data_IF_372761961443
#
_entry.id   IF_372761961443
#
_cell.length_a   1.000
_cell.length_b   1.000
_cell.length_c   1.000
_cell.angle_alpha   90.00
_cell.angle_beta   90.00
_cell.angle_gamma   90.00
#
_symmetry.space_group_name_H-M   'P 1'
#
loop_
_entity.id
_entity.type
_entity.pdbx_description
1 polymer ?
#
# COMPACT_ATOMS: atom_id res chain seq x y z
N UNK A 1 7.70 92.99 -2.18
CA UNK A 1 7.12 92.37 -1.68
C UNK A 1 6.57 90.88 -2.64
N UNK A 2 6.86 89.93 -2.95
CA UNK A 2 6.27 88.99 -4.12
C UNK A 2 5.86 87.53 -2.60
N UNK A 3 4.06 87.29 -2.83
CA UNK A 3 4.10 86.20 -1.55
C UNK A 3 4.02 85.37 -2.75
N UNK A 4 4.93 83.83 -2.04
CA UNK A 4 4.76 83.01 -2.43
C UNK A 4 3.68 82.08 -2.19
N UNK A 5 2.96 81.57 -2.78
CA UNK A 5 1.69 80.51 -2.66
C UNK A 5 2.18 79.09 -2.37
N UNK A 6 2.18 78.18 -1.46
CA UNK A 6 2.79 77.36 -1.25
C UNK A 6 1.36 76.14 -1.66
N UNK A 7 1.25 75.61 -2.85
CA UNK A 7 0.19 74.32 -2.89
C UNK A 7 0.54 73.05 -1.82
N UNK A 8 -0.43 73.01 -1.29
CA UNK A 8 -0.06 71.52 -0.53
C UNK A 8 -0.78 70.19 -1.40
N UNK A 9 0.12 69.52 -2.27
CA UNK A 9 -0.31 68.63 -2.84
C UNK A 9 -0.94 67.34 -1.77
N UNK A 10 -2.54 67.00 -1.55
CA UNK A 10 -2.94 65.96 -1.13
C UNK A 10 -2.80 64.31 -1.63
N UNK A 11 -1.76 63.84 -1.58
CA UNK A 11 -1.70 62.69 -2.36
C UNK A 11 -2.42 61.84 -1.55
N UNK A 12 -3.96 61.48 -2.12
CA UNK A 12 -4.50 60.35 -1.79
C UNK A 12 -4.31 59.10 -2.65
N UNK A 13 -3.49 57.93 -1.18
CA UNK A 13 -3.38 56.85 -1.69
C UNK A 13 -4.76 56.11 -1.62
N UNK A 14 -4.87 55.13 -2.16
CA UNK A 14 -6.11 54.42 -2.54
C UNK A 14 -5.30 52.54 -1.84
N UNK A 15 -5.77 52.83 -0.82
CA UNK A 15 -6.03 51.67 -0.33
C UNK A 15 -6.93 50.91 -0.87
N UNK A 16 -6.14 49.28 -2.09
CA UNK A 16 -7.12 48.40 -2.74
C UNK A 16 -7.60 47.74 -1.28
N UNK A 17 -8.91 48.05 -1.11
CA UNK A 17 -9.55 47.19 -0.19
C UNK A 17 -9.74 45.75 -0.81
N UNK A 18 -8.79 45.16 0.19
CA UNK A 18 -8.75 43.21 -0.12
C UNK A 18 -10.65 43.35 0.12
N UNK A 19 -10.67 42.02 -0.56
CA UNK A 19 -11.88 42.02 -0.70
C UNK A 19 -12.76 40.87 0.43
N UNK A 20 -12.90 41.50 1.58
CA UNK A 20 -13.09 40.57 2.85
C UNK A 20 -14.54 39.88 2.89
N UNK A 21 -15.29 40.01 1.58
CA UNK A 21 -16.44 39.27 1.46
C UNK A 21 -16.13 38.24 0.19
N UNK A 22 -14.97 37.36 0.17
CA UNK A 22 -14.48 35.84 -0.33
C UNK A 22 -15.59 35.47 0.95
N UNK A 23 -16.71 34.61 0.94
CA UNK A 23 -16.61 33.58 1.78
C UNK A 23 -15.58 32.21 1.85
N UNK A 24 -15.13 32.18 3.05
CA UNK A 24 -14.41 30.92 3.33
C UNK A 24 -14.73 29.66 2.63
N UNK A 25 -14.04 29.32 1.34
CA UNK A 25 -13.95 28.22 0.96
C UNK A 25 -14.77 27.14 1.74
N UNK A 26 -15.88 26.24 1.37
CA UNK A 26 -16.50 25.24 2.21
C UNK A 26 -14.87 24.56 2.26
N UNK A 27 -14.98 23.92 3.66
CA UNK A 27 -13.45 23.01 4.36
C UNK A 27 -14.37 21.79 3.80
N UNK A 28 -13.61 20.94 3.28
CA UNK A 28 -14.21 19.17 3.30
C UNK A 28 -14.64 19.00 4.52
N UNK A 29 -15.57 17.90 4.05
CA UNK A 29 -16.27 17.71 4.91
C UNK A 29 -15.72 16.23 5.29
N UNK A 30 -15.03 16.51 7.12
CA UNK A 30 -14.31 15.16 7.74
C UNK A 30 -15.37 14.13 8.13
N UNK A 31 -15.13 12.83 8.14
CA UNK A 31 -15.71 11.65 7.98
C UNK A 31 -15.08 10.96 9.40
N UNK A 32 -15.19 10.22 10.22
CA UNK A 32 -14.48 9.39 11.38
C UNK A 32 -15.32 8.59 10.82
N UNK A 33 -14.28 7.34 10.28
CA UNK A 33 -15.30 5.88 9.78
C UNK A 33 -14.39 4.91 11.10
N UNK A 34 -15.57 3.50 11.61
CA UNK A 34 -14.39 2.56 12.42
C UNK A 34 -15.42 1.87 12.33
N UNK A 35 -15.16 0.40 12.25
CA UNK A 35 -16.14 -1.11 12.82
C UNK A 35 -16.00 -1.39 11.26
N UNK A 36 -17.06 -2.20 11.20
CA UNK A 36 -17.36 -3.29 10.11
C UNK A 36 -18.69 -2.37 9.38
N UNK A 37 -18.74 -2.00 7.91
CA UNK A 37 -19.41 -1.67 7.31
C UNK A 37 -20.20 -2.58 6.71
N UNK A 38 -21.77 -2.25 7.01
CA UNK A 38 -22.21 -3.47 6.92
C UNK A 38 -23.81 -3.23 5.93
N UNK A 39 -23.35 -2.14 5.01
CA UNK A 39 -23.90 -1.73 3.72
C UNK A 39 -22.89 -1.28 2.51
N UNK A 40 -23.29 -1.15 1.08
CA UNK A 40 -22.28 -0.73 0.19
C UNK A 40 -22.36 0.44 0.27
N UNK A 41 -20.76 1.54 0.57
CA UNK A 41 -20.62 2.33 1.74
C UNK A 41 -19.29 3.10 0.12
N UNK A 42 -19.56 4.37 0.22
CA UNK A 42 -19.19 5.44 -0.97
C UNK A 42 -18.25 6.06 -0.24
N UNK A 43 -16.72 6.54 -0.81
CA UNK A 43 -15.77 7.45 -0.29
C UNK A 43 -16.05 8.60 -1.48
N UNK A 44 -16.23 9.80 -1.43
CA UNK A 44 -16.32 10.96 -2.36
C UNK A 44 -14.61 11.61 -1.67
N UNK A 45 -13.92 12.26 -3.34
CA UNK A 45 -12.87 12.93 -3.32
C UNK A 45 -12.97 14.39 -2.43
N UNK A 46 -14.18 14.68 -2.25
CA UNK A 46 -14.26 16.15 -1.67
C UNK A 46 -14.50 16.16 -0.29
N UNK A 47 -14.26 15.32 0.10
CA UNK A 47 -14.51 14.47 1.69
C UNK A 47 -13.05 13.50 2.38
N UNK A 48 -13.18 14.22 3.41
CA UNK A 48 -11.56 13.79 4.17
C UNK A 48 -12.00 12.44 4.98
N UNK A 49 -11.72 11.46 4.94
CA UNK A 49 -11.84 9.97 5.90
C UNK A 49 -11.37 10.31 6.61
N UNK A 50 -11.32 10.01 7.84
CA UNK A 50 -10.68 9.90 9.05
C UNK A 50 -10.83 8.08 9.52
N UNK A 51 -9.97 7.16 9.42
CA UNK A 51 -10.09 6.07 10.01
C UNK A 51 -9.75 5.33 11.23
N UNK A 52 -10.55 5.18 12.49
CA UNK A 52 -10.42 5.23 13.68
C UNK A 52 -10.57 3.65 14.38
N UNK A 53 -9.23 2.66 14.47
CA UNK A 53 -9.24 1.54 14.47
C UNK A 53 -9.41 0.67 13.53
N UNK A 54 -9.96 -0.28 13.32
CA UNK A 54 -10.38 -1.57 12.31
C UNK A 54 -11.34 -0.81 11.41
N UNK A 55 -11.42 -0.65 10.37
CA UNK A 55 -12.47 -0.34 9.10
C UNK A 55 -12.47 -2.01 8.10
N UNK A 56 -13.76 -2.66 8.20
CA UNK A 56 -14.01 -3.89 7.71
C UNK A 56 -14.97 -3.83 6.63
N UNK A 57 -14.98 -3.95 5.64
CA UNK A 57 -15.45 -4.21 4.55
C UNK A 57 -16.12 -5.74 4.82
N UNK A 58 -17.00 -6.17 5.27
CA UNK A 58 -17.85 -7.26 5.50
C UNK A 58 -18.15 -8.45 4.25
N UNK A 59 -18.33 -9.56 4.28
CA UNK A 59 -18.99 -9.97 3.03
C UNK A 59 -20.01 -9.51 2.52
N UNK A 60 -20.07 -9.71 1.28
CA UNK A 60 -21.30 -9.16 0.36
C UNK A 60 -21.44 -7.66 0.44
N UNK A 61 -20.69 -6.77 0.91
CA UNK A 61 -20.33 -5.65 1.04
C UNK A 61 -19.76 -4.71 0.26
N UNK A 62 -19.76 -3.87 -0.75
CA UNK A 62 -18.64 -2.89 -1.37
C UNK A 62 -18.39 -1.85 -0.59
N UNK A 63 -17.16 -1.56 -0.66
CA UNK A 63 -16.20 0.05 -0.62
C UNK A 63 -16.42 0.31 -1.44
N UNK A 64 -16.59 1.38 -2.15
CA UNK A 64 -16.02 2.27 -3.19
C UNK A 64 -15.41 3.42 -3.24
N UNK A 65 -14.24 3.69 -3.55
CA UNK A 65 -13.27 4.92 -2.90
C UNK A 65 -13.37 5.70 -4.61
N UNK A 66 -13.35 7.30 -4.61
CA UNK A 66 -13.40 7.86 -5.65
C UNK A 66 -12.10 8.18 -5.77
N UNK A 67 -11.54 8.34 -7.34
CA UNK A 67 -10.61 8.74 -7.52
C UNK A 67 -9.83 10.19 -7.14
N UNK A 68 -8.58 10.22 -6.04
CA UNK A 68 -8.35 11.50 -5.71
C UNK A 68 -8.61 11.47 -3.84
N UNK A 69 -9.81 10.71 -3.35
CA UNK A 69 -9.76 10.42 -2.09
C UNK A 69 -8.21 10.52 -1.34
N UNK A 70 -8.50 11.42 0.00
CA UNK A 70 -7.52 11.04 0.73
C UNK A 70 -7.93 10.55 2.25
N UNK A 71 -7.19 9.61 2.90
CA UNK A 71 -7.95 8.94 4.03
C UNK A 71 -6.59 8.92 5.01
N UNK A 72 -7.15 9.20 5.78
CA UNK A 72 -6.13 9.23 6.94
C UNK A 72 -6.63 8.61 8.25
N UNK A 73 -5.32 7.46 8.70
CA UNK A 73 -5.71 6.77 9.38
C UNK A 73 -5.34 7.22 10.99
N UNK A 74 -5.78 6.92 11.95
CA UNK A 74 -5.32 7.12 13.39
C UNK A 74 -4.61 6.23 13.78
N UNK A 75 -3.49 6.99 14.54
CA UNK A 75 -2.28 5.95 15.16
C UNK A 75 -2.89 4.70 16.05
N UNK A 76 -2.88 3.96 16.63
CA UNK A 76 -2.77 2.60 17.27
C UNK A 76 -1.92 1.67 17.16
N UNK A 77 -1.70 0.87 18.29
CA UNK A 77 -1.57 -0.62 18.29
C UNK A 77 -2.16 -1.51 18.95
N UNK A 78 -2.02 -2.77 18.45
CA UNK A 78 -2.38 -4.11 18.68
C UNK A 78 -4.26 -4.20 18.34
N UNK A 79 -4.83 -4.48 19.01
CA UNK A 79 -6.01 -4.53 19.53
C UNK A 79 -6.66 -2.80 18.84
N UNK A 80 -5.72 -2.09 18.97
CA UNK A 80 -6.15 -0.98 18.57
C UNK A 80 -5.87 0.17 17.55
N UNK A 81 -4.84 -0.77 16.88
CA UNK A 81 -4.54 -0.52 14.97
C UNK A 81 -5.12 -0.34 14.25
N UNK A 82 -5.08 1.06 13.64
CA UNK A 82 -5.89 1.66 12.76
C UNK A 82 -5.54 0.54 11.33
N UNK A 83 -6.63 -0.31 10.85
CA UNK A 83 -5.95 -0.57 9.28
C UNK A 83 -7.50 -0.56 8.31
N UNK A 84 -7.40 -1.06 7.04
CA UNK A 84 -8.89 -1.23 5.99
C UNK A 84 -8.10 -2.30 5.82
N UNK A 85 -9.73 -3.51 6.36
CA UNK A 85 -9.77 -5.13 5.87
C UNK A 85 -11.09 -4.99 4.84
N UNK A 86 -10.66 -5.35 4.18
CA UNK A 86 -11.38 -6.34 2.97
C UNK A 86 -11.36 -7.67 3.17
N UNK A 87 -12.30 -7.98 4.52
CA UNK A 87 -12.93 -9.51 4.45
C UNK A 87 -13.15 -10.44 3.56
N UNK A 88 -12.80 -11.74 3.81
CA UNK A 88 -13.04 -12.81 2.37
C UNK A 88 -14.69 -12.33 2.32
N UNK A 89 -14.99 -12.09 1.30
CA UNK A 89 -16.34 -11.92 0.86
C UNK A 89 -16.49 -10.56 0.58
N UNK A 90 -16.28 -9.47 0.80
CA UNK A 90 -16.11 -8.17 0.90
C UNK A 90 -15.31 -7.58 -0.40
N UNK A 91 -16.14 -6.39 -0.58
CA UNK A 91 -15.30 -5.74 -2.37
C UNK A 91 -14.68 -4.17 -2.19
N UNK A 92 -13.45 -4.49 -2.73
CA UNK A 92 -12.88 -3.09 -2.91
C UNK A 92 -13.03 -2.46 -3.79
N UNK A 93 -13.51 -1.20 -4.18
CA UNK A 93 -13.43 -0.66 -5.76
C UNK A 93 -12.69 0.78 -5.49
N UNK A 94 -11.55 1.09 -5.61
CA UNK A 94 -10.49 2.02 -5.34
C UNK A 94 -9.78 2.24 -6.77
N UNK A 95 -10.86 3.15 -7.53
CA UNK A 95 -9.93 3.09 -8.88
C UNK A 95 -9.67 4.94 -8.89
N UNK A 96 -8.22 4.60 -8.45
CA UNK A 96 -7.56 6.28 -8.49
C UNK A 96 -7.07 6.01 -10.27
N UNK A 97 -6.46 7.44 -10.08
CA UNK A 97 -5.73 7.87 -11.50
C UNK A 97 -4.31 7.94 -11.37
N UNK A 98 -3.60 8.18 -12.79
CA UNK A 98 -2.58 9.07 -12.23
C UNK A 98 -2.20 10.18 -12.04
N UNK A 99 -3.34 11.13 -12.62
CA UNK A 99 -3.59 12.51 -11.83
C UNK A 99 -4.18 13.16 -10.65
N UNK A 100 -5.07 11.75 -10.18
CA UNK A 100 -5.86 11.74 -9.11
C UNK A 100 -5.81 10.23 -8.27
N UNK A 101 -4.37 10.02 -7.90
CA UNK A 101 -4.12 8.78 -6.73
C UNK A 101 -5.17 8.85 -5.64
N UNK A 102 -5.63 7.86 -4.91
CA UNK A 102 -5.91 7.51 -3.66
C UNK A 102 -4.86 7.25 -2.79
N UNK A 103 -4.95 7.76 -1.83
CA UNK A 103 -3.60 8.20 -0.62
C UNK A 103 -4.37 7.64 0.56
N UNK A 104 -3.94 6.43 1.28
CA UNK A 104 -4.40 5.79 2.66
C UNK A 104 -3.17 6.61 3.22
N UNK A 105 -2.81 7.34 4.56
CA UNK A 105 -1.61 7.69 5.13
C UNK A 105 -2.11 8.19 6.52
N UNK A 106 -0.81 8.43 7.33
CA UNK A 106 -1.31 8.77 8.87
C UNK A 106 -2.20 10.19 9.22
N UNK A 107 -2.90 10.10 10.25
CA UNK A 107 -3.39 11.75 10.61
C UNK A 107 -2.42 12.59 10.45
N UNK A 108 -1.06 12.24 10.97
CA UNK A 108 0.07 13.13 10.96
C UNK A 108 0.67 13.58 9.89
N UNK A 109 0.15 12.83 8.79
CA UNK A 109 0.79 13.17 7.39
C UNK A 109 0.28 14.75 7.03
N UNK A 110 0.42 15.83 6.87
CA UNK A 110 0.39 17.00 6.48
C UNK A 110 0.70 17.15 4.70
N UNK A 111 1.56 16.75 4.24
CA UNK A 111 1.89 16.47 2.84
C UNK A 111 3.08 16.68 2.99
N UNK A 112 4.13 17.38 3.74
CA UNK A 112 5.27 17.53 4.15
C UNK A 112 6.77 17.82 4.99
N UNK A 113 5.85 17.09 5.79
CA UNK A 113 5.88 16.83 7.27
C UNK A 113 6.81 15.46 7.89
N UNK A 114 6.39 14.47 7.41
CA UNK A 114 6.70 13.22 7.71
C UNK A 114 8.00 12.72 6.07
N UNK A 115 8.84 11.52 6.48
CA UNK A 115 9.70 11.18 5.19
C UNK A 115 9.44 9.51 5.32
N UNK A 116 10.58 8.89 4.44
CA UNK A 116 10.71 7.84 4.27
C UNK A 116 11.14 7.01 5.80
N UNK A 117 11.41 7.68 6.78
CA UNK A 117 12.18 7.78 8.38
C UNK A 117 10.56 6.88 9.18
N UNK A 118 9.55 8.10 8.64
CA UNK A 118 8.41 7.91 9.98
C UNK A 118 7.50 6.57 9.27
N UNK A 119 7.83 5.59 9.99
CA UNK A 119 6.92 4.71 9.67
C UNK A 119 6.02 3.98 10.83
N UNK A 120 4.87 2.66 10.67
CA UNK A 120 4.35 2.53 11.93
C UNK A 120 3.53 3.42 12.51
N UNK A 121 3.13 4.33 11.92
CA UNK A 121 2.29 5.10 12.38
C UNK A 121 0.35 4.93 12.25
N UNK A 122 0.29 3.48 11.36
CA UNK A 122 -0.79 3.09 11.80
C UNK A 122 -0.93 1.48 10.88
N UNK A 123 -1.88 0.59 10.73
CA UNK A 123 -1.59 -0.97 10.30
C UNK A 123 -0.99 -0.85 9.09
N UNK A 124 -2.09 -0.58 7.57
CA UNK A 124 -2.16 -0.83 6.71
C UNK A 124 -3.50 -1.32 5.57
N UNK A 125 -3.99 -1.99 4.80
CA UNK A 125 -4.12 -2.24 4.27
C UNK A 125 -4.35 -3.93 3.91
N UNK A 126 -5.72 -4.58 4.09
CA UNK A 126 -5.34 -6.05 4.26
C UNK A 126 -6.76 -6.77 3.27
N UNK A 127 -6.36 -7.28 1.79
CA UNK A 127 -7.30 -7.67 1.09
C UNK A 127 -7.54 -9.78 1.50
N UNK A 128 -8.12 -9.73 1.83
CA UNK A 128 -8.56 -11.36 1.73
C UNK A 128 -9.70 -11.65 0.38
N UNK A 129 -9.32 -12.67 0.49
CA UNK A 129 -9.82 -13.94 -0.81
C UNK A 129 -10.25 -14.96 -0.49
N UNK A 130 -10.72 -16.21 -1.03
CA UNK A 130 -10.74 -17.29 -1.29
C UNK A 130 -10.57 -18.29 -2.04
N UNK A 131 -8.93 -17.72 -2.93
CA UNK A 131 -8.16 -18.42 -3.86
C UNK A 131 -7.20 -19.34 -2.84
N UNK A 132 -6.75 -20.23 -3.44
CA UNK A 132 -5.98 -21.29 -2.55
C UNK A 132 -4.88 -21.17 -2.32
N UNK A 133 -4.43 -21.49 -1.15
CA UNK A 133 -3.08 -21.36 0.05
C UNK A 133 -2.36 -22.60 0.23
N UNK A 134 -1.38 -22.69 0.56
CA UNK A 134 -0.68 -23.72 1.16
C UNK A 134 -0.90 -24.00 2.45
N UNK A 135 -1.41 -23.51 3.36
CA UNK A 135 -1.78 -23.96 5.01
C UNK A 135 -2.44 -25.03 4.98
N UNK A 136 -1.76 -26.09 5.89
CA UNK A 136 -3.06 -27.01 6.05
C UNK A 136 -3.88 -27.37 6.15
N UNK A 137 -4.77 -26.38 6.76
CA UNK A 137 -6.67 -26.18 6.61
C UNK A 137 -6.89 -25.53 5.01
N UNK A 138 -6.29 -25.44 4.62
CA UNK A 138 -6.68 -24.67 3.12
C UNK A 138 -7.25 -23.02 3.53
N UNK A 139 -7.12 -22.86 4.71
CA UNK A 139 -7.79 -21.93 5.00
C UNK A 139 -6.91 -21.24 6.51
N UNK A 140 -6.33 -20.15 6.33
CA UNK A 140 -5.60 -19.44 7.85
C UNK A 140 -6.65 -18.19 8.48
N UNK A 141 -5.89 -17.78 8.84
CA UNK A 141 -6.45 -16.13 9.93
C UNK A 141 -4.89 -15.66 9.78
N UNK A 142 -5.28 -14.23 8.72
CA UNK A 142 -4.29 -13.46 8.81
C UNK A 142 -4.00 -13.40 10.10
N UNK A 143 -2.34 -12.72 10.41
CA UNK A 143 -1.83 -12.55 11.75
C UNK A 143 -2.08 -11.23 12.07
N UNK A 144 -2.23 -10.66 13.56
CA UNK A 144 -2.23 -9.87 13.93
C UNK A 144 -4.15 -9.58 14.00
N UNK A 145 -4.88 -10.75 13.37
CA UNK A 145 -6.28 -10.19 13.29
C UNK A 145 -6.87 -11.10 14.42
N UNK A 146 -7.06 -11.07 15.14
CA UNK A 146 -7.84 -12.06 16.54
C UNK A 146 -8.93 -13.10 15.45
N UNK A 147 -8.52 -14.64 15.66
CA UNK A 147 -9.39 -15.56 15.12
C UNK A 147 -11.06 -15.09 15.25
N UNK A 148 -11.49 -15.06 16.75
CA UNK A 148 -12.70 -14.81 17.46
C UNK A 148 -12.92 -13.44 16.48
N UNK A 149 -12.84 -12.69 15.88
CA UNK A 149 -13.28 -11.66 15.30
C UNK A 149 -13.88 -12.06 13.96
N UNK A 150 -13.45 -13.35 13.48
CA UNK A 150 -14.00 -13.82 12.01
C UNK A 150 -13.66 -13.13 10.77
N UNK A 151 -13.68 -11.83 11.05
CA UNK A 151 -12.77 -10.70 9.49
C UNK A 151 -11.70 -11.32 9.08
N UNK A 152 -10.70 -11.95 9.73
CA UNK A 152 -9.31 -12.53 9.32
C UNK A 152 -9.29 -13.54 8.66
N UNK A 153 -10.28 -14.31 8.50
CA UNK A 153 -10.00 -15.24 7.66
C UNK A 153 -9.79 -15.26 6.24
N UNK A 154 -8.41 -15.95 5.58
CA UNK A 154 -8.53 -15.83 3.85
C UNK A 154 -8.22 -17.69 3.87
N UNK A 155 -7.79 -17.86 2.36
CA UNK A 155 -7.56 -18.77 1.32
C UNK A 155 -9.07 -19.78 1.48
N UNK A 156 -9.63 -20.69 0.26
CA UNK A 156 -10.23 -21.09 0.12
C UNK A 156 -10.00 -22.16 -1.23
N UNK A 157 -10.80 -22.91 -2.16
CA UNK A 157 -10.60 -23.53 -3.24
C UNK A 157 -11.20 -22.62 -4.68
N UNK A 158 -11.35 -21.26 -4.80
CA UNK A 158 -11.70 -20.31 -5.77
C UNK A 158 -10.69 -19.60 -6.18
N UNK A 159 -9.64 -20.44 -6.89
CA UNK A 159 -8.63 -19.56 -7.87
C UNK A 159 -9.34 -18.44 -8.44
N UNK A 160 -10.22 -18.42 -8.66
CA UNK A 160 -10.83 -16.93 -9.61
C UNK A 160 -11.84 -16.09 -8.82
N UNK A 161 -11.39 -15.98 -7.60
CA UNK A 161 -11.73 -15.78 -6.65
C UNK A 161 -12.49 -13.37 -6.71
N UNK A 162 -12.85 -12.90 -6.49
CA UNK A 162 -12.84 -11.51 -7.05
C UNK A 162 -12.92 -10.94 -5.72
N UNK A 163 -12.13 -9.80 -5.32
CA UNK A 163 -12.17 -9.17 -4.23
C UNK A 163 -12.44 -7.23 -4.85
N UNK A 164 -12.19 -7.09 -5.37
CA UNK A 164 -12.64 -6.45 -6.49
C UNK A 164 -11.87 -5.37 -7.52
N UNK A 165 -11.51 -4.06 -7.14
CA UNK A 165 -10.42 -3.46 -8.06
C UNK A 165 -9.98 -2.61 -6.94
N UNK A 166 -8.16 -2.59 -6.72
CA UNK A 166 -7.75 -2.10 -6.11
C UNK A 166 -6.32 -1.48 -7.02
N UNK A 167 -6.46 0.19 -7.42
CA UNK A 167 -5.27 0.77 -8.69
C UNK A 167 -5.57 2.25 -8.58
N UNK A 168 -4.32 2.36 -8.49
CA UNK A 168 -3.94 3.71 -8.60
C UNK A 168 -3.95 4.42 -7.04
N UNK A 169 -3.24 3.34 -6.28
CA UNK A 169 -3.19 4.02 -4.44
C UNK A 169 -1.49 3.87 -4.13
N UNK A 170 -1.59 5.00 -3.37
CA UNK A 170 -0.56 4.93 -2.54
C UNK A 170 -0.73 4.85 -0.95
N UNK A 171 -0.19 4.09 -0.17
CA UNK A 171 -0.40 3.60 0.71
C UNK A 171 0.88 3.96 1.78
N UNK A 172 1.29 5.02 2.83
CA UNK A 172 2.15 5.48 3.33
C UNK A 172 2.03 5.66 5.07
N UNK A 173 3.38 5.07 5.29
CA UNK A 173 3.54 5.26 6.84
C UNK A 173 3.18 4.05 7.55
N UNK A 174 2.62 2.92 7.14
CA UNK A 174 2.01 2.11 7.53
C UNK A 174 2.57 0.93 8.44
N UNK A 175 2.56 -0.33 9.02
CA UNK A 175 3.44 -1.32 9.71
C UNK A 175 3.30 -1.34 10.69
N UNK A 176 2.04 -1.06 11.64
CA UNK A 176 2.29 -0.69 12.92
C UNK A 176 2.23 -2.22 13.57
N UNK A 177 2.98 -2.34 14.45
CA UNK A 177 3.09 -3.02 15.22
C UNK A 177 1.51 -3.48 16.09
N UNK A 178 0.74 -5.10 16.13
CA UNK A 178 -0.12 -5.76 16.66
C UNK A 178 0.51 -6.57 17.62
N UNK A 179 0.80 -6.83 18.06
CA UNK A 179 1.41 -7.79 19.30
C UNK A 179 2.90 -8.14 19.44
N UNK A 180 3.78 -8.94 20.17
CA UNK A 180 4.70 -9.45 20.19
C UNK A 180 4.81 -10.14 19.32
N UNK A 181 6.03 -9.70 18.05
CA UNK A 181 6.19 -9.96 17.06
C UNK A 181 5.43 -10.06 15.72
N UNK A 182 4.47 -9.33 15.86
CA UNK A 182 3.34 -9.61 14.64
C UNK A 182 2.96 -8.35 14.31
N UNK A 183 3.14 -7.88 13.30
CA UNK A 183 2.92 -6.54 12.54
C UNK A 183 1.76 -6.77 11.29
N UNK A 184 1.41 -5.33 10.56
CA UNK A 184 1.00 -5.03 9.74
C UNK A 184 1.43 -4.74 8.81
N UNK A 185 1.28 -5.55 7.20
CA UNK A 185 2.29 -4.77 5.95
C UNK A 185 1.68 -3.89 6.09
N UNK A 186 2.50 -3.01 4.59
CA UNK A 186 1.80 -2.18 3.72
C UNK A 186 0.49 -2.43 3.54
N UNK A 187 0.69 -3.32 2.17
CA UNK A 187 -0.74 -4.11 1.43
C UNK A 187 0.27 -5.42 2.13
N UNK A 188 -0.98 -5.95 2.89
CA UNK A 188 -1.35 -7.64 2.39
C UNK A 188 -2.32 -7.98 1.44
N UNK A 189 -2.63 -9.15 1.16
CA UNK A 189 -3.13 -9.60 0.16
C UNK A 189 -3.30 -11.38 0.24
N UNK A 190 -4.02 -11.39 1.37
CA UNK A 190 -4.12 -13.39 2.01
C UNK A 190 -5.35 -13.34 0.71
N UNK A 191 -4.73 -14.84 0.05
CA UNK A 191 -5.53 -15.76 -0.78
C UNK A 191 -6.32 -14.98 -1.80
N UNK A 192 -6.24 -14.35 -2.53
CA UNK A 192 -6.49 -13.18 -3.66
C UNK A 192 -6.53 -13.94 -4.61
N UNK A 193 -8.03 -14.24 -5.68
CA UNK A 193 -7.61 -14.39 -6.70
C UNK A 193 -7.50 -14.01 -7.82
N UNK A 194 -7.52 -14.31 -8.72
CA UNK A 194 -6.81 -13.81 -10.36
C UNK A 194 -8.26 -13.50 -10.80
N UNK A 195 -9.51 -13.31 -10.21
CA UNK A 195 -10.63 -12.77 -10.76
C UNK A 195 -10.41 -10.51 -10.32
N UNK A 196 -9.27 -10.65 -9.20
CA UNK A 196 -9.36 -9.17 -8.37
C UNK A 196 -8.16 -8.54 -9.18
N UNK A 197 -8.84 -7.00 -9.47
CA UNK A 197 -7.24 -6.79 -9.94
C UNK A 197 -7.01 -5.40 -9.04
N UNK A 198 -4.84 -5.70 -8.99
CA UNK A 198 -4.42 -5.13 -8.47
C UNK A 198 -3.11 -4.64 -9.34
N UNK A 199 -3.50 -3.36 -9.53
CA UNK A 199 -2.48 -2.82 -10.27
C UNK A 199 -2.03 -0.92 -9.97
N UNK A 200 -0.86 -0.62 -10.05
CA UNK A 200 0.03 0.80 -10.19
C UNK A 200 -0.41 1.15 -8.70
N UNK A 201 0.38 0.44 -7.68
CA UNK A 201 0.40 0.41 -6.50
C UNK A 201 1.54 0.87 -5.20
N UNK A 202 1.93 1.63 -4.83
CA UNK A 202 2.55 2.51 -4.19
C UNK A 202 2.33 2.15 -3.01
N UNK A 203 3.56 1.65 -1.82
CA UNK A 203 3.94 1.29 -0.73
C UNK A 203 4.64 2.34 -0.58
N UNK A 204 5.12 3.34 0.75
CA UNK A 204 5.91 4.01 1.38
C UNK A 204 6.37 4.08 2.77
N UNK A 205 7.45 4.05 3.14
CA UNK A 205 7.79 3.76 4.56
C UNK A 205 7.12 2.88 5.94
N UNK A 206 7.07 1.66 5.03
CA UNK A 206 6.46 0.98 6.11
C UNK A 206 7.17 0.62 6.99
N UNK A 207 6.83 -0.10 8.02
CA UNK A 207 7.53 -0.86 9.19
C UNK A 207 7.93 -1.86 9.22
N UNK A 208 6.99 -3.02 8.39
CA UNK A 208 6.85 -4.34 8.68
C UNK A 208 7.36 -4.49 6.62
N UNK A 209 6.52 -5.36 6.22
CA UNK A 209 6.73 -5.43 4.66
C UNK A 209 6.58 -4.41 3.79
N UNK A 210 6.84 -4.26 2.49
CA UNK A 210 5.73 -3.07 1.72
C UNK A 210 4.92 -4.07 0.97
N UNK A 211 4.60 -5.18 0.50
CA UNK A 211 3.71 -5.92 0.23
C UNK A 211 3.76 -7.18 0.38
N UNK A 212 2.64 -8.11 0.74
CA UNK A 212 2.93 -9.69 1.53
C UNK A 212 1.86 -9.80 0.68
N UNK A 213 1.95 -11.05 -0.23
CA UNK A 213 1.38 -12.11 -0.34
C UNK A 213 1.32 -13.50 0.46
N UNK A 214 -0.19 -14.29 0.93
CA UNK A 214 -0.15 -15.29 1.74
C UNK A 214 -1.01 -16.08 0.64
N UNK A 215 -0.07 -16.91 -0.53
CA UNK A 215 -1.09 -17.57 -1.33
C UNK A 215 -1.84 -16.94 -2.15
N UNK A 216 -2.53 -17.34 -2.86
CA UNK A 216 -4.07 -17.22 -3.57
C UNK A 216 -2.68 -17.03 -5.28
N UNK A 217 -3.93 -16.74 -6.16
CA UNK A 217 -3.62 -16.44 -7.41
C UNK A 217 -3.44 -15.14 -8.65
N UNK A 218 -3.71 -13.86 -7.89
CA UNK A 218 -4.10 -12.92 -7.89
C UNK A 218 -2.37 -12.21 -8.95
N UNK A 219 -2.80 -11.89 -10.09
CA UNK A 219 -1.89 -10.87 -11.15
C UNK A 219 -1.86 -9.70 -10.70
N UNK A 220 -1.08 -9.30 -10.42
CA UNK A 220 -0.46 -7.63 -10.08
C UNK A 220 0.63 -6.97 -11.14
N UNK A 221 0.02 -5.51 -10.95
CA UNK A 221 1.19 -4.97 -12.16
C UNK A 221 1.38 -3.59 -11.43
N UNK A 222 3.30 -3.03 -11.73
CA UNK A 222 3.43 -1.83 -11.38
C UNK A 222 3.35 -1.70 -9.97
N UNK A 223 3.91 -2.06 -9.62
CA UNK A 223 4.34 -2.46 -7.43
C UNK A 223 5.31 -1.62 -7.65
N UNK A 224 5.52 -0.75 -6.69
CA UNK A 224 6.60 0.03 -5.97
C UNK A 224 6.35 0.28 -4.90
N UNK A 225 7.30 -0.25 -3.65
CA UNK A 225 8.00 0.01 -2.24
C UNK A 225 9.36 0.60 -1.72
N UNK A 226 8.86 1.73 -1.35
CA UNK A 226 10.35 2.44 -1.07
C UNK A 226 10.24 2.41 0.71
N UNK A 227 11.43 2.29 1.29
CA UNK A 227 11.57 2.72 2.39
C UNK A 227 11.02 1.80 3.72
N UNK A 228 10.86 0.54 3.28
CA UNK A 228 9.83 -0.75 4.45
C UNK A 228 11.47 -0.96 5.03
N UNK A 229 11.00 -1.25 6.57
CA UNK A 229 11.70 -2.03 7.58
C UNK A 229 11.86 -3.29 7.76
N UNK A 230 11.25 -3.94 6.81
CA UNK A 230 11.28 -5.90 6.37
C UNK A 230 11.65 -5.89 5.21
N UNK A 231 10.88 -6.63 4.32
CA UNK A 231 11.34 -6.31 3.17
C UNK A 231 10.36 -5.75 2.20
N UNK A 232 10.98 -5.53 1.04
CA UNK A 232 9.63 -4.61 0.11
C UNK A 232 8.42 -5.88 -0.44
N UNK A 233 8.70 -6.93 -1.03
CA UNK A 233 8.29 -7.94 -1.40
C UNK A 233 8.30 -9.51 -0.57
N UNK A 234 7.04 -10.01 -0.15
CA UNK A 234 6.95 -11.27 0.32
C UNK A 234 6.23 -12.19 0.02
N UNK A 235 6.46 -13.23 -0.05
CA UNK A 235 5.81 -14.01 -1.20
C UNK A 235 5.94 -15.44 -0.17
N UNK A 236 4.52 -15.66 0.27
CA UNK A 236 4.26 -16.54 1.59
C UNK A 236 3.49 -17.80 0.64
N UNK A 237 3.00 -18.93 1.61
CA UNK A 237 1.89 -19.83 1.12
C UNK A 237 1.70 -20.39 -0.21
N UNK A 238 2.94 -20.64 -1.18
CA UNK A 238 2.46 -21.02 -2.16
C UNK A 238 2.14 -20.00 -3.52
N UNK A 239 1.96 -18.77 -3.26
CA UNK A 239 1.35 -17.58 -4.00
C UNK A 239 1.77 -18.18 -5.73
N UNK A 240 0.53 -18.28 -6.78
CA UNK A 240 0.29 -18.87 -7.78
C UNK A 240 0.08 -17.81 -8.75
N UNK A 241 0.48 -16.71 -8.57
CA UNK A 241 0.38 -15.09 -9.13
C UNK A 241 1.88 -14.98 -9.98
N UNK A 242 1.33 -14.32 -10.85
CA UNK A 242 2.40 -12.91 -11.62
C UNK A 242 2.59 -11.55 -11.21
N UNK A 243 3.49 -10.74 -10.43
CA UNK A 243 3.97 -9.88 -10.42
C UNK A 243 4.65 -9.39 -11.75
N UNK A 244 4.41 -8.44 -12.14
CA UNK A 244 4.62 -7.76 -13.61
C UNK A 244 5.46 -6.33 -13.49
N UNK A 245 6.53 -5.94 -13.32
CA UNK A 245 7.02 -4.35 -13.41
C UNK A 245 6.81 -4.44 -11.93
N UNK A 246 7.99 -4.20 -11.51
CA UNK A 246 7.75 -4.02 -9.59
C UNK A 246 9.28 -3.20 -9.57
N UNK A 247 9.06 -2.40 -8.29
CA UNK A 247 10.53 -1.53 -8.33
C UNK A 247 10.31 -1.59 -6.57
N UNK A 248 11.41 -2.29 -6.28
CA UNK A 248 11.78 -2.10 -4.36
C UNK A 248 13.11 -1.21 -4.28
N UNK A 249 12.73 -0.07 -3.61
CA UNK A 249 13.78 0.99 -3.01
C UNK A 249 14.07 0.58 -1.63
N UNK A 250 14.95 -0.02 -1.54
CA UNK A 250 15.79 -0.51 0.30
C UNK A 250 15.84 1.11 0.36
N UNK A 251 16.10 0.96 2.23
CA UNK A 251 17.19 2.19 2.91
C UNK A 251 18.42 1.21 3.45
N UNK A 252 18.84 2.00 4.22
CA UNK A 252 19.52 1.27 5.18
C UNK A 252 19.03 0.43 6.48
N UNK A 253 17.51 0.94 6.88
CA UNK A 253 17.08 -0.03 7.42
C UNK A 253 16.02 -1.36 6.98
N UNK A 254 15.88 -1.09 5.79
CA UNK A 254 15.62 -2.42 5.05
C UNK A 254 15.91 -3.94 5.50
N UNK A 255 15.54 -4.74 5.70
CA UNK A 255 16.39 -6.45 5.42
C UNK A 255 16.23 -6.93 4.25
N UNK A 256 15.23 -7.23 3.19
CA UNK A 256 15.49 -7.44 2.25
C UNK A 256 14.63 -6.83 0.81
N UNK A 257 15.18 -6.91 -0.21
CA UNK A 257 14.16 -6.14 -1.23
C UNK A 257 13.49 -7.34 -1.91
N UNK A 258 13.47 -8.66 -1.30
CA UNK A 258 12.51 -9.98 -1.65
C UNK A 258 12.83 -10.78 -0.82
N UNK A 259 11.69 -11.20 0.14
CA UNK A 259 11.99 -12.60 0.67
C UNK A 259 11.11 -13.38 -0.15
N UNK A 260 11.18 -14.89 -0.40
CA UNK A 260 10.26 -15.68 -1.11
C UNK A 260 10.34 -17.23 -0.14
N UNK A 261 9.24 -17.35 0.49
CA UNK A 261 8.47 -19.02 0.88
C UNK A 261 8.35 -19.26 -0.12
N UNK A 262 8.41 -20.96 0.25
CA UNK A 262 7.88 -22.24 -0.30
C UNK A 262 6.61 -22.07 0.02
N UNK A 263 5.63 -23.16 -0.43
CA UNK A 263 4.78 -23.45 -0.01
C UNK A 263 4.41 -24.43 1.37
N UNK A 264 3.79 -24.33 2.76
CA UNK A 264 3.63 -24.92 3.41
C UNK A 264 2.99 -26.30 3.09
N UNK A 265 3.33 -27.55 3.65
CA UNK A 265 2.49 -28.56 2.81
C UNK A 265 2.80 -29.74 2.10
N UNK A 266 1.52 -29.65 1.19
CA UNK A 266 1.97 -30.71 -0.15
C UNK A 266 1.73 -29.63 -1.47
N UNK A 267 1.67 -28.46 -0.97
CA UNK A 267 1.12 -27.01 -2.24
C UNK A 267 2.36 -26.36 -2.58
N UNK A 268 2.94 -26.27 -3.75
CA UNK A 268 3.93 -25.45 -4.15
C UNK A 268 3.94 -25.25 -5.60
N UNK A 269 3.18 -23.95 -5.65
CA UNK A 269 3.05 -23.63 -6.86
C UNK A 269 4.26 -22.88 -7.30
N UNK A 270 4.37 -22.61 -8.51
CA UNK A 270 5.44 -21.82 -9.48
C UNK A 270 4.66 -20.34 -9.26
N UNK A 271 5.33 -19.10 -8.37
CA UNK A 271 5.07 -17.50 -9.07
C UNK A 271 5.76 -17.23 -9.78
N UNK A 272 5.59 -16.11 -10.32
CA UNK A 272 6.35 -15.16 -11.67
C UNK A 272 6.58 -13.77 -10.98
N UNK A 273 7.69 -13.28 -11.00
CA UNK A 273 7.98 -11.65 -11.00
C UNK A 273 9.18 -11.41 -12.07
N UNK A 274 8.47 -10.56 -12.77
CA UNK A 274 9.08 -10.03 -14.31
C UNK A 274 8.83 -8.41 -14.09
N UNK A 275 10.30 -7.71 -15.17
CA UNK A 275 10.79 -7.04 -15.77
C UNK A 275 10.85 -5.94 -14.01
N UNK A 276 11.55 -6.44 -12.49
CA UNK A 276 12.25 -5.55 -12.02
C UNK A 276 12.62 -5.27 -11.52
N UNK A 277 12.82 -3.93 -10.65
CA UNK A 277 14.32 -3.32 -10.36
C UNK A 277 14.44 -3.26 -9.06
N UNK A 278 15.68 -3.31 -8.63
CA UNK A 278 15.95 -3.14 -7.01
C UNK A 278 17.18 -1.48 -6.72
N UNK A 279 16.72 -1.27 -6.36
CA UNK A 279 17.62 0.33 -5.65
C UNK A 279 17.61 -0.14 -4.32
N UNK A 280 18.95 0.39 -3.82
CA UNK A 280 19.74 0.00 -2.46
C UNK A 280 20.61 0.86 -2.49
N UNK A 281 20.95 1.68 -0.94
CA UNK A 281 22.26 2.71 -0.87
C UNK A 281 23.68 1.22 -0.84
N UNK A 282 23.21 -0.33 -0.44
CA UNK A 282 23.88 -1.36 -0.34
C UNK A 282 23.76 -2.10 -1.37
N UNK A 283 24.50 -3.10 -1.21
CA UNK A 283 23.75 -4.93 -2.05
C UNK A 283 22.70 -5.31 -1.33
N UNK A 284 21.75 -4.92 -2.39
CA UNK A 284 20.43 -5.71 -1.93
C UNK A 284 20.08 -7.50 -1.48
N UNK A 285 19.49 -7.40 -0.47
CA UNK A 285 19.44 -8.89 -0.53
C UNK A 285 18.40 -9.54 -0.92
N UNK A 286 18.43 -10.93 -1.56
CA UNK A 286 17.31 -11.36 -2.04
C UNK A 286 17.36 -12.63 -1.26
N UNK A 287 16.19 -13.10 -0.45
CA UNK A 287 16.23 -14.38 0.15
C UNK A 287 15.10 -15.78 -0.70
N UNK A 288 15.79 -16.54 -0.90
CA UNK A 288 14.51 -17.70 -0.93
C UNK A 288 14.53 -18.81 -0.46
N UNK A 289 13.96 -19.15 0.23
CA UNK A 289 13.70 -20.02 1.48
C UNK A 289 12.49 -21.19 1.20
N UNK A 290 12.41 -22.03 2.26
CA UNK A 290 11.18 -22.62 2.21
C UNK A 290 11.16 -23.95 0.75
N UNK A 291 11.73 -24.34 0.20
CA UNK A 291 11.52 -24.96 -1.07
C UNK A 291 10.81 -24.48 -2.28
N UNK A 292 10.84 -22.74 -2.02
CA UNK A 292 10.33 -22.26 -3.27
C UNK A 292 10.74 -22.39 -4.53
N UNK A 293 9.49 -22.29 -5.67
CA UNK A 293 9.47 -22.79 -6.78
C UNK A 293 9.04 -21.53 -7.83
N UNK A 294 9.61 -21.05 -8.73
CA UNK A 294 9.26 -20.10 -9.47
C UNK A 294 10.17 -19.13 -10.57
N UNK A 295 10.54 -18.22 -11.03
CA UNK A 295 11.02 -17.50 -11.96
C UNK A 295 10.73 -15.90 -11.39
N UNK A 296 12.34 -15.09 -11.44
CA UNK A 296 12.46 -13.86 -11.14
C UNK A 296 13.28 -12.97 -12.40
N UNK A 297 12.96 -12.36 -12.67
CA UNK A 297 13.74 -11.27 -13.62
C UNK A 297 13.85 -10.21 -13.03
N UNK A 298 14.91 -9.46 -13.16
CA UNK A 298 15.18 -7.69 -12.64
C UNK A 298 16.73 -7.44 -13.09
N UNK A 299 16.61 -6.09 -12.17
CA UNK A 299 18.12 -5.12 -12.61
C UNK A 299 18.05 -5.06 -11.21
N UNK A 300 19.49 -4.02 -11.27
CA UNK A 300 20.00 -3.35 -10.02
C UNK A 300 21.09 -4.43 -9.72
N UNK A 301 21.99 -3.96 -8.26
CA UNK A 301 22.59 -4.46 -7.54
C UNK A 301 22.14 -5.29 -6.34
N UNK A 302 22.14 -6.75 -6.15
CA UNK A 302 21.32 -7.91 -5.50
C UNK A 302 22.45 -8.37 -5.15
N UNK A 303 22.32 -9.28 -4.14
CA UNK A 303 22.81 -11.03 -3.59
C UNK A 303 21.56 -11.57 -3.62
N UNK A 304 21.76 -12.86 -4.16
CA UNK A 304 20.85 -13.75 -3.76
C UNK A 304 21.35 -14.88 -2.99
N UNK A 305 20.45 -15.16 -2.08
CA UNK A 305 20.49 -16.73 -1.09
C UNK A 305 19.65 -17.46 -1.09
N UNK A 306 20.26 -18.80 -2.09
CA UNK A 306 19.05 -19.74 -1.97
C UNK A 306 19.22 -20.78 -1.02
N UNK A 307 18.23 -21.57 -0.14
CA UNK A 307 18.48 -22.76 0.52
C UNK A 307 18.28 -23.37 0.24
N UNK A 308 18.47 -24.45 0.46
CA UNK A 308 18.37 -26.28 -0.10
C UNK A 308 17.09 -26.33 -0.33
N UNK A 309 16.84 -27.31 -1.14
CA UNK A 309 15.58 -27.18 -1.73
C UNK A 309 14.68 -26.83 -2.65
N UNK A 310 14.92 -25.17 -2.96
CA UNK A 310 14.59 -23.99 -3.84
C UNK A 310 14.82 -24.28 -4.91
N UNK A 311 13.73 -23.78 -6.11
CA UNK A 311 13.90 -24.19 -7.48
C UNK A 311 13.55 -23.18 -8.30
N UNK A 312 14.05 -21.93 -7.92
CA UNK A 312 13.85 -20.68 -8.96
C UNK A 312 14.70 -20.36 -9.56
N UNK A 313 14.62 -19.43 -10.41
CA UNK A 313 15.16 -19.09 -11.42
C UNK A 313 15.28 -17.49 -11.38
N UNK A 314 16.71 -16.99 -11.22
CA UNK A 314 16.62 -15.75 -11.15
C UNK A 314 17.29 -14.84 -12.45
N UNK A 315 17.25 -13.74 -12.97
CA UNK A 315 17.56 -13.39 -14.60
C UNK A 315 17.79 -12.02 -14.30
N UNK A 316 19.08 -12.04 -14.35
CA UNK A 316 19.55 -9.81 -14.08
C UNK A 316 19.27 -10.01 -15.82
N UNK A 317 18.60 -8.68 -15.61
CA UNK A 317 18.09 -7.83 -16.94
C UNK A 317 18.64 -6.64 -17.20
N UNK A 318 19.24 -6.49 -18.30
CA UNK A 318 19.74 -5.03 -18.79
C UNK A 318 19.01 -4.12 -18.95
N UNK A 319 17.38 -4.04 -18.55
CA UNK A 319 17.04 -2.99 -18.65
C UNK A 319 15.60 -3.80 -17.88
N UNK A 320 15.53 -2.90 -16.56
CA UNK A 320 14.56 -3.71 -15.38
C UNK A 320 12.96 -3.03 -15.52
N UNK A 321 12.20 -2.37 -14.94
CA UNK A 321 11.32 -1.54 -14.47
C UNK A 321 10.88 -0.67 -15.81
N UNK A 322 10.19 -0.51 -16.04
CA UNK A 322 9.37 0.58 -16.92
C UNK A 322 9.24 2.12 -16.13
N UNK A 323 10.08 2.63 -15.68
CA UNK A 323 9.83 3.95 -14.79
C UNK A 323 8.96 4.69 -15.14
N UNK A 324 8.60 5.16 -16.46
CA UNK A 324 7.41 5.92 -16.42
C UNK A 324 6.04 6.14 -16.06
N UNK A 325 5.73 4.36 -15.64
CA UNK A 325 4.85 4.21 -15.25
C UNK A 325 4.56 4.40 -13.72
N UNK A 326 5.31 4.88 -13.15
CA UNK A 326 5.61 5.32 -11.85
C UNK A 326 5.39 6.91 -11.40
N UNK A 327 5.39 7.75 -12.47
CA UNK A 327 5.76 8.85 -12.43
C UNK A 327 4.61 10.10 -11.69
N UNK A 328 3.46 8.99 -11.48
CA UNK A 328 1.99 9.43 -10.39
C UNK A 328 2.67 9.26 -8.91
N UNK A 329 3.89 8.67 -8.63
CA UNK A 329 3.70 8.11 -7.46
C UNK A 329 4.44 9.46 -6.49
N UNK A 330 4.27 9.15 -5.22
CA UNK A 330 5.20 9.64 -4.35
C UNK A 330 6.68 9.96 -4.45
N UNK A 331 6.99 8.70 -4.45
CA UNK A 331 8.58 8.32 -4.51
C UNK A 331 9.15 8.69 -5.56
N UNK A 332 8.58 8.96 -7.21
CA UNK A 332 9.07 9.09 -7.89
C UNK A 332 9.08 11.18 -7.85
N UNK A 333 8.00 11.69 -7.41
CA UNK A 333 8.02 12.97 -6.63
C UNK A 333 9.23 13.90 -6.14
N UNK A 334 9.40 12.59 -5.13
CA UNK A 334 10.70 13.08 -3.87
C UNK A 334 11.81 12.08 -4.14
N UNK A 335 11.93 11.83 -5.60
CA UNK A 335 13.50 11.60 -6.20
C UNK A 335 14.16 10.75 -4.96
N UNK A 336 13.14 9.42 -5.43
CA UNK A 336 13.94 8.01 -4.27
C UNK A 336 14.25 7.47 -5.39
N UNK A 337 14.27 7.32 -7.22
CA UNK A 337 14.78 6.51 -7.97
C UNK A 337 15.55 7.56 -8.76
#
# INVERSE_FOLDING_TARGET
MKKVLLTLGVLLSLTSCEDWRKSPEPQPEEKVISGQLTEDTYWYADTTYEMAGRVVVGDGVKLTIEAGTRILARDGQGSLSTALIVARGGMIDAQGTADNPIIFTSIYDNGSNLDVSDQGLWGGVVILGNAPISADASEASIEGIPVNEGYGLYGGQSPHDNSGIFKFVSIRHAGTLLGDGNELNGLTLGGVGDGTTISDIEVVANLDDGIEFFGGTVDCQNLIVWGQGDDAFDIDQSYDGTITNFLAICTADSDHALEIDGGEGNMNNPFRMEYGTVYSPDTAQIHIRDGAEGYISLSGIYNVEHDSGTNVTVEDLVVGVNEMLFEWTYSYSNGAF
#
